data_IF_994978508808
#
_entry.id   IF_994978508808
#
_cell.length_a   1.000
_cell.length_b   1.000
_cell.length_c   1.000
_cell.angle_alpha   90.00
_cell.angle_beta   90.00
_cell.angle_gamma   90.00
#
_symmetry.space_group_name_H-M   'P 1'
#
loop_
_entity.id
_entity.type
_entity.pdbx_description
1 polymer ?
#
# COMPACT_ATOMS: atom_id res chain seq x y z
N UNK A 1 -10.32 -5.29 0.32
CA UNK A 1 -9.98 -4.90 -1.01
C UNK A 1 -8.72 -4.88 -1.43
N UNK A 2 -8.51 -4.81 -2.52
CA UNK A 2 -6.72 -4.80 -2.94
C UNK A 2 -6.62 -4.12 -3.77
N UNK A 3 -5.25 -3.50 -4.07
CA UNK A 3 -4.49 -2.65 -4.79
C UNK A 3 -3.72 -3.58 -5.46
N UNK A 4 -3.33 -3.54 -6.88
CA UNK A 4 -2.78 -3.74 -7.90
C UNK A 4 -1.49 -2.78 -8.02
N UNK A 5 -0.43 -2.55 -7.38
CA UNK A 5 0.13 -1.52 -7.79
C UNK A 5 1.69 -1.91 -8.16
N UNK A 6 2.28 -1.06 -9.22
CA UNK A 6 3.59 -1.16 -9.16
C UNK A 6 4.67 -0.18 -8.56
N UNK A 7 5.73 -0.63 -8.00
CA UNK A 7 6.62 0.34 -7.33
C UNK A 7 7.89 1.12 -8.46
N UNK A 8 7.78 2.15 -8.22
CA UNK A 8 8.46 3.01 -9.39
C UNK A 8 9.75 2.60 -9.36
N UNK A 9 10.28 2.25 -8.04
CA UNK A 9 11.88 1.86 -7.28
C UNK A 9 12.72 0.59 -8.37
N UNK A 10 11.49 -0.66 -8.22
CA UNK A 10 12.09 -1.68 -9.13
C UNK A 10 11.09 -2.05 -10.15
N UNK A 11 10.26 -1.20 -10.79
CA UNK A 11 9.31 -1.68 -11.63
C UNK A 11 8.78 -2.54 -11.39
N UNK A 12 8.35 -3.35 -10.46
CA UNK A 12 8.07 -4.93 -9.99
C UNK A 12 6.14 -4.39 -9.10
N UNK A 13 5.62 -5.19 -9.65
CA UNK A 13 4.14 -4.86 -9.44
C UNK A 13 3.56 -6.09 -8.19
N UNK A 14 3.16 -5.32 -7.01
CA UNK A 14 2.27 -6.44 -5.74
C UNK A 14 0.79 -5.92 -6.03
N UNK A 15 0.52 -7.19 -5.17
CA UNK A 15 -1.28 -6.75 -4.54
C UNK A 15 -0.91 -6.47 -3.22
N UNK A 16 -1.19 -5.26 -2.32
CA UNK A 16 -1.31 -4.50 -1.50
C UNK A 16 -3.00 -4.47 -0.83
N UNK A 17 -3.18 -4.60 0.26
CA UNK A 17 -4.42 -4.15 0.62
C UNK A 17 -4.32 -2.71 0.67
N UNK A 18 -5.96 -2.35 0.34
CA UNK A 18 -5.59 -0.80 -0.25
C UNK A 18 -5.48 0.19 1.11
N UNK A 19 -5.57 -0.24 2.27
CA UNK A 19 -4.93 0.26 3.63
C UNK A 19 -3.20 0.44 3.86
N UNK A 20 -2.43 -0.04 3.18
CA UNK A 20 -1.28 0.25 3.01
C UNK A 20 -1.02 1.40 1.55
N UNK A 21 -2.07 1.88 1.05
CA UNK A 21 -2.13 2.98 0.26
C UNK A 21 -2.53 4.32 0.89
N UNK A 22 -1.83 5.31 0.92
CA UNK A 22 -1.84 6.48 1.97
C UNK A 22 -2.20 7.43 0.76
N UNK A 23 -3.59 7.81 1.52
CA UNK A 23 -4.31 8.90 0.73
C UNK A 23 -5.34 8.16 -0.28
N UNK A 24 -5.16 7.43 0.02
CA UNK A 24 -6.10 5.93 -1.32
C UNK A 24 -7.47 6.76 -1.37
N UNK A 25 -7.78 7.68 -2.60
CA UNK A 25 -8.76 8.38 -2.46
C UNK A 25 -9.24 8.12 -4.21
N UNK A 26 -9.46 6.84 -4.64
CA UNK A 26 -9.63 6.68 -5.92
C UNK A 26 -11.43 7.15 -6.82
N UNK A 27 -11.31 8.23 -6.81
CA UNK A 27 -12.87 8.79 -7.15
C UNK A 27 -13.35 8.30 -8.44
N UNK A 28 -12.20 8.07 -9.58
CA UNK A 28 -12.34 7.05 -10.81
C UNK A 28 -11.81 6.70 -11.56
N UNK A 29 -11.71 6.04 -12.57
CA UNK A 29 -11.36 4.88 -12.95
C UNK A 29 -9.74 5.84 -13.41
N UNK A 30 -10.52 7.54 -14.25
CA UNK A 30 -9.32 8.36 -14.45
C UNK A 30 -7.62 8.60 -13.88
N UNK A 31 -7.64 8.38 -12.31
CA UNK A 31 -6.71 8.21 -11.84
C UNK A 31 -5.68 7.08 -11.79
N UNK A 32 -6.17 5.84 -12.27
CA UNK A 32 -5.36 4.73 -12.97
C UNK A 32 -4.91 4.92 -14.35
N UNK A 33 -5.78 5.47 -15.46
CA UNK A 33 -5.52 6.00 -16.79
C UNK A 33 -4.29 7.20 -16.35
N UNK A 34 -4.49 7.79 -15.84
CA UNK A 34 -3.14 8.97 -15.86
C UNK A 34 -1.85 8.43 -14.86
N UNK A 35 -1.66 7.53 -14.54
CA UNK A 35 -1.28 6.68 -14.17
C UNK A 35 -0.48 7.44 -12.74
N UNK A 36 -1.60 7.72 -11.66
CA UNK A 36 -0.96 8.75 -10.89
C UNK A 36 -0.20 7.62 -9.67
N UNK A 37 0.65 8.71 -9.03
CA UNK A 37 1.77 7.92 -8.09
C UNK A 37 1.17 7.90 -6.78
N UNK A 38 1.18 7.12 -5.87
CA UNK A 38 0.77 6.76 -4.37
C UNK A 38 1.84 6.59 -3.92
N UNK A 39 1.87 7.18 -2.59
CA UNK A 39 2.65 6.69 -1.61
C UNK A 39 1.68 5.23 -0.65
N UNK A 40 3.07 3.85 -1.20
CA UNK A 40 2.42 2.92 -0.61
C UNK A 40 3.16 2.43 0.66
N UNK A 41 2.70 2.09 1.77
CA UNK A 41 3.61 1.18 2.82
C UNK A 41 3.88 -0.15 1.63
N UNK A 42 5.31 -1.05 1.67
CA UNK A 42 5.32 -1.88 1.16
C UNK A 42 5.28 -3.69 2.36
N UNK A 43 5.52 -3.22 3.34
CA UNK A 43 4.60 -4.28 4.15
C UNK A 43 2.87 -3.59 5.02
N UNK A 44 1.86 -4.58 5.24
CA UNK A 44 1.27 -3.85 5.90
C UNK A 44 1.71 -3.57 7.44
N UNK A 45 1.04 -2.23 7.96
CA UNK A 45 1.69 -2.20 9.25
C UNK A 45 1.39 -3.05 10.39
N UNK A 46 2.51 -3.59 10.63
CA UNK A 46 2.05 -4.68 12.17
C UNK A 46 1.30 -3.60 12.93
N UNK A 47 0.44 -4.75 12.86
CA UNK A 47 -0.96 -4.50 13.89
C UNK A 47 0.12 -4.54 15.04
N UNK A 48 0.75 -3.10 16.17
CA UNK A 48 1.08 -3.56 17.70
C UNK A 48 0.50 -4.43 18.73
N UNK A 49 -0.18 -5.29 18.06
CA UNK A 49 -1.08 -6.20 18.86
C UNK A 49 -0.09 -7.50 19.10
N UNK A 50 1.04 -7.92 18.88
CA UNK A 50 2.71 -8.62 19.03
C UNK A 50 3.57 -8.03 20.24
N UNK A 51 3.29 -8.47 21.25
CA UNK A 51 3.76 -7.72 22.43
C UNK A 51 4.98 -8.71 22.59
N UNK A 52 6.15 -8.51 22.14
CA UNK A 52 7.49 -9.44 22.87
C UNK A 52 9.03 -8.42 22.15
N UNK A 53 9.23 -8.04 23.20
CA UNK A 53 10.82 -7.57 23.58
C UNK A 53 11.38 -6.65 22.40
N UNK A 54 11.57 -5.26 22.86
CA UNK A 54 12.55 -4.39 23.08
C UNK A 54 12.04 -2.88 23.67
N UNK A 55 12.34 -2.11 24.55
CA UNK A 55 12.21 -0.81 24.50
C UNK A 55 12.78 0.62 23.52
N UNK A 56 14.01 0.05 22.80
CA UNK A 56 14.51 0.89 22.38
C UNK A 56 14.37 1.07 20.92
N UNK A 57 14.01 2.20 20.12
CA UNK A 57 14.20 2.42 18.79
C UNK A 57 12.53 2.49 18.11
N UNK A 58 11.51 3.20 19.06
CA UNK A 58 10.45 3.59 18.41
C UNK A 58 10.85 4.36 17.32
N UNK A 59 10.95 4.55 15.60
CA UNK A 59 11.18 5.74 15.14
C UNK A 59 11.06 5.35 13.85
N UNK A 60 10.77 3.86 12.97
CA UNK A 60 11.42 3.54 11.77
C UNK A 60 9.65 3.61 11.34
N UNK A 61 8.95 4.91 10.62
CA UNK A 61 7.49 4.04 10.39
C UNK A 61 7.75 3.56 9.24
N UNK A 62 7.38 2.83 8.73
CA UNK A 62 7.39 1.53 7.14
C UNK A 62 7.71 2.00 6.32
N UNK A 63 8.99 1.97 5.39
CA UNK A 63 9.21 3.01 4.69
C UNK A 63 8.26 3.12 3.57
N UNK A 64 7.99 4.10 3.11
CA UNK A 64 7.02 4.81 2.40
C UNK A 64 7.59 5.12 0.76
N UNK A 65 7.25 4.29 -0.16
CA UNK A 65 6.96 3.91 -1.55
C UNK A 65 6.31 4.63 -2.08
N UNK A 66 6.74 5.03 -3.32
CA UNK A 66 5.89 5.33 -4.41
C UNK A 66 5.79 4.18 -5.54
N UNK A 67 4.50 4.15 -5.48
CA UNK A 67 4.14 3.19 -6.58
C UNK A 67 2.66 3.83 -7.58
N UNK A 68 2.41 3.19 -8.60
CA UNK A 68 1.46 3.46 -8.97
C UNK A 68 0.17 2.88 -9.37
N UNK A 69 -0.84 2.50 -8.91
CA UNK A 69 -2.02 1.94 -8.75
C UNK A 69 -2.48 1.03 -10.45
N UNK A 70 -2.30 0.43 -10.66
CA UNK A 70 -3.10 -0.32 -11.74
C UNK A 70 -4.38 -0.53 -12.08
N UNK A 71 -4.80 -1.68 -11.09
CA UNK A 71 -6.07 -1.67 -10.95
C UNK A 71 -6.65 -1.88 -9.60
N UNK A 72 -7.90 -2.13 -9.18
CA UNK A 72 -8.34 -2.74 -7.98
C UNK A 72 -9.12 -3.83 -8.12
N UNK A 73 -9.04 -4.68 -6.93
CA UNK A 73 -9.80 -6.04 -7.00
C UNK A 73 -10.67 -6.20 -5.33
N UNK A 74 -12.04 -6.22 -5.70
CA UNK A 74 -12.80 -6.11 -4.43
C UNK A 74 -13.05 -7.89 -4.29
N UNK A 75 -12.82 -8.49 -3.14
CA UNK A 75 -13.16 -9.73 -2.89
C UNK A 75 -14.51 -10.08 -2.81
N UNK A 76 -15.16 -10.46 -3.49
CA UNK A 76 -16.76 -10.78 -3.97
C UNK A 76 -16.45 -12.03 -2.57
N UNK A 77 -16.93 -11.91 -1.08
CA UNK A 77 -17.53 -12.79 -0.33
C UNK A 77 -18.57 -13.80 -0.99
N UNK A 78 -18.95 -14.29 -1.44
CA UNK A 78 -20.70 -15.10 -1.69
C UNK A 78 -20.79 -16.12 -0.44
#
# INVERSE_FOLDING_TARGET
MYAFVRFLEDNVCYALPVSCVQDFSPKSRLDFDNQKVYTVYRSPAHDPEDGDESPDEWGERPPLHKAQILALAAIIQT
#
